data_IF_652436641607
#
_entry.id   IF_652436641607
#
_cell.length_a   1.000
_cell.length_b   1.000
_cell.length_c   1.000
_cell.angle_alpha   90.00
_cell.angle_beta   90.00
_cell.angle_gamma   90.00
#
_symmetry.space_group_name_H-M   'P 1'
#
loop_
_entity.id
_entity.type
_entity.pdbx_description
1 polymer ?
#
# COMPACT_ATOMS: atom_id res chain seq x y z
N UNK A 1 -1.22 -55.05 4.07
CA UNK A 1 -1.93 -53.90 3.84
C UNK A 1 -0.86 -52.77 4.19
N UNK A 2 -0.37 -52.20 2.73
CA UNK A 2 0.52 -50.38 2.93
C UNK A 2 -0.43 -49.82 3.19
N UNK A 3 -0.88 -48.69 4.35
CA UNK A 3 -1.46 -47.79 4.66
C UNK A 3 -0.73 -46.43 4.27
N UNK A 4 -0.94 -46.31 3.26
CA UNK A 4 -0.01 -44.85 2.39
C UNK A 4 -0.96 -43.95 3.60
N UNK A 5 0.26 -43.09 3.93
CA UNK A 5 0.11 -41.83 4.91
C UNK A 5 0.05 -40.89 4.15
N UNK A 6 -0.69 -40.19 3.49
CA UNK A 6 -1.19 -38.98 2.97
C UNK A 6 -1.07 -38.24 3.81
N UNK A 7 -0.08 -37.95 4.01
CA UNK A 7 0.65 -36.61 4.60
C UNK A 7 2.09 -35.83 3.69
N UNK A 8 1.31 -35.52 2.39
CA UNK A 8 2.34 -35.28 1.31
C UNK A 8 3.08 -33.64 1.57
N UNK A 9 4.38 -33.70 1.91
CA UNK A 9 5.32 -32.76 2.02
C UNK A 9 4.94 -31.20 2.28
N UNK A 10 4.18 -30.89 3.09
CA UNK A 10 3.47 -29.51 3.03
C UNK A 10 5.18 -29.19 4.07
N UNK A 11 5.89 -28.15 2.99
CA UNK A 11 6.94 -27.32 3.48
C UNK A 11 7.22 -26.58 4.60
N UNK A 12 7.71 -26.77 5.76
CA UNK A 12 7.96 -26.15 7.37
C UNK A 12 7.21 -24.27 6.77
N UNK A 13 6.58 -24.42 7.78
CA UNK A 13 6.04 -23.29 7.96
C UNK A 13 7.13 -22.38 8.69
N UNK A 14 7.70 -21.22 8.42
CA UNK A 14 8.84 -20.04 8.24
C UNK A 14 8.13 -18.61 8.44
N UNK A 15 8.53 -17.87 9.78
CA UNK A 15 8.72 -16.61 10.04
C UNK A 15 9.10 -15.60 9.14
N UNK A 16 8.93 -14.95 8.19
CA UNK A 16 9.52 -13.32 8.16
C UNK A 16 9.08 -12.35 8.40
N UNK A 17 10.26 -11.37 8.04
CA UNK A 17 10.01 -9.93 8.61
C UNK A 17 9.71 -8.80 7.80
N UNK A 18 8.72 -8.27 7.60
CA UNK A 18 8.49 -6.81 6.49
C UNK A 18 9.40 -5.50 7.65
N UNK A 19 10.44 -5.16 7.16
CA UNK A 19 11.45 -3.82 7.33
C UNK A 19 10.59 -2.38 7.70
N UNK A 20 11.07 -1.71 8.82
CA UNK A 20 10.15 -1.03 8.89
C UNK A 20 8.82 -0.89 9.58
N UNK A 21 8.85 -1.89 11.16
CA UNK A 21 7.62 -3.03 11.62
C UNK A 21 6.42 -2.28 11.40
N UNK A 22 5.60 -2.85 10.32
CA UNK A 22 4.35 -2.53 9.96
C UNK A 22 3.16 -3.76 10.50
N UNK A 23 2.47 -3.12 11.70
CA UNK A 23 1.51 -3.72 12.26
C UNK A 23 0.28 -4.05 11.42
N UNK A 24 -0.11 -4.90 11.50
CA UNK A 24 -1.21 -4.88 10.84
C UNK A 24 -1.91 -5.23 8.82
N UNK A 25 -0.47 -5.26 8.87
CA UNK A 25 -0.54 -5.17 7.22
C UNK A 25 -0.70 -6.88 7.13
N UNK A 26 -1.95 -6.94 5.76
CA UNK A 26 -2.36 -8.40 5.43
C UNK A 26 -1.52 -8.89 4.78
N UNK A 27 -1.52 -10.45 5.00
CA UNK A 27 -0.76 -10.75 3.79
C UNK A 27 -1.16 -12.42 3.67
N UNK A 28 -0.51 -13.08 2.18
CA UNK A 28 -1.71 -13.95 1.59
C UNK A 28 -0.64 -14.56 1.14
N UNK A 29 -0.05 -16.06 0.85
CA UNK A 29 0.26 -17.46 0.39
C UNK A 29 -0.80 -17.88 0.11
N UNK A 30 -0.37 -19.14 -0.79
CA UNK A 30 -1.33 -20.28 -1.61
C UNK A 30 -1.43 -20.82 -0.55
N UNK A 31 -1.15 -20.80 0.59
CA UNK A 31 -1.71 -21.82 1.97
C UNK A 31 -1.72 -21.14 3.44
N UNK A 32 -1.24 -20.03 3.23
CA UNK A 32 -1.68 -19.01 4.79
C UNK A 32 -2.11 -17.65 4.04
N UNK A 33 -2.79 -17.42 5.28
CA UNK A 33 -3.07 -15.82 5.75
C UNK A 33 -3.02 -15.49 6.89
N UNK A 34 -3.33 -14.05 6.76
CA UNK A 34 -2.81 -13.56 8.42
C UNK A 34 -2.48 -12.16 8.20
N UNK A 35 -2.39 -11.09 9.04
CA UNK A 35 -1.90 -9.88 8.67
C UNK A 35 -0.59 -9.60 9.92
N UNK A 36 0.45 -9.00 9.71
CA UNK A 36 1.90 -8.91 10.08
C UNK A 36 1.45 -8.21 12.05
N UNK A 37 2.12 -8.90 12.68
CA UNK A 37 1.93 -8.62 13.64
C UNK A 37 3.15 -7.04 14.43
N UNK A 38 3.30 -7.12 15.84
CA UNK A 38 3.84 -5.23 16.30
C UNK A 38 5.31 -5.32 15.79
N UNK A 39 6.15 -6.45 15.35
CA UNK A 39 7.30 -6.29 15.07
C UNK A 39 7.26 -6.89 13.70
N UNK A 40 6.15 -6.67 12.76
CA UNK A 40 5.83 -6.80 11.11
C UNK A 40 6.51 -8.08 10.37
N UNK A 41 6.64 -9.35 11.40
CA UNK A 41 6.24 -10.65 11.25
C UNK A 41 4.97 -11.45 10.54
N UNK A 42 5.52 -11.82 9.99
CA UNK A 42 4.50 -12.82 8.56
C UNK A 42 4.73 -14.45 8.79
N UNK A 43 3.95 -15.26 8.18
CA UNK A 43 4.05 -16.07 8.61
C UNK A 43 4.24 -17.03 6.94
N UNK A 44 5.51 -17.78 6.42
CA UNK A 44 5.20 -18.47 4.81
C UNK A 44 5.57 -19.67 5.14
N UNK A 45 5.63 -20.25 3.86
CA UNK A 45 6.40 -21.96 3.41
C UNK A 45 7.25 -21.55 2.53
N UNK A 46 8.56 -21.94 2.58
CA UNK A 46 9.38 -21.71 1.97
C UNK A 46 9.36 -22.10 -0.04
N UNK A 47 9.93 -21.54 -0.92
CA UNK A 47 9.26 -21.49 -2.59
C UNK A 47 7.43 -20.85 -2.38
N UNK A 48 7.01 -20.46 -1.46
CA UNK A 48 5.66 -19.57 -1.30
C UNK A 48 6.06 -18.36 -2.29
N UNK A 49 5.42 -17.64 -2.66
CA UNK A 49 5.24 -15.67 -3.14
C UNK A 49 4.66 -16.03 -1.58
N UNK A 50 4.69 -14.51 -1.22
CA UNK A 50 3.82 -13.82 -0.17
C UNK A 50 3.43 -12.53 -0.67
N UNK A 51 1.93 -12.12 -0.85
CA UNK A 51 1.22 -11.19 -1.42
C UNK A 51 0.96 -10.01 -0.26
N UNK A 52 1.51 -9.16 0.44
CA UNK A 52 0.46 -8.08 0.70
C UNK A 52 0.13 -7.11 0.65
N UNK A 53 -1.37 -7.31 1.16
CA UNK A 53 -2.53 -6.32 0.62
C UNK A 53 -2.86 -5.42 2.10
N UNK A 54 -4.03 -4.44 1.81
CA UNK A 54 -4.36 -3.24 2.62
C UNK A 54 -5.70 -3.52 2.09
N UNK A 55 -6.95 -4.11 2.44
CA UNK A 55 -8.30 -4.17 2.55
C UNK A 55 -7.84 -5.10 0.80
N UNK A 56 -8.54 -4.76 0.01
CA UNK A 56 -8.59 -4.79 -1.40
C UNK A 56 -7.45 -4.76 -2.39
N UNK A 57 -6.80 -3.67 -1.73
CA UNK A 57 -5.25 -2.84 -2.62
C UNK A 57 -4.30 -4.04 -2.16
N UNK A 58 -3.86 -4.61 -3.53
CA UNK A 58 -2.63 -4.92 -3.45
C UNK A 58 -1.02 -4.16 -3.57
N UNK A 59 -0.45 -4.01 -2.52
CA UNK A 59 0.87 -3.81 -2.64
C UNK A 59 1.97 -4.45 -3.57
N UNK A 60 1.87 -5.67 -3.33
CA UNK A 60 3.23 -6.11 -3.92
C UNK A 60 3.22 -7.78 -3.33
N UNK A 61 3.61 -8.75 -4.62
CA UNK A 61 4.46 -9.75 -4.28
C UNK A 61 5.44 -10.16 -4.46
N UNK A 62 5.92 -11.28 -3.54
CA UNK A 62 7.86 -11.24 -3.56
C UNK A 62 7.92 -12.81 -2.48
N UNK A 63 8.84 -13.57 -3.29
CA UNK A 63 9.31 -14.87 -2.56
C UNK A 63 9.22 -14.44 -1.27
N UNK A 64 8.60 -15.49 -0.33
CA UNK A 64 8.31 -15.34 1.34
C UNK A 64 10.25 -15.45 1.70
N UNK A 65 10.67 -14.95 2.27
CA UNK A 65 12.05 -14.35 2.63
C UNK A 65 11.84 -14.16 4.33
N UNK A 66 13.35 -14.80 5.01
CA UNK A 66 12.72 -14.27 6.48
C UNK A 66 13.00 -12.69 6.97
N UNK A 67 13.29 -11.62 5.79
CA UNK A 67 13.22 -10.59 5.59
C UNK A 67 13.18 -10.26 4.04
N UNK A 68 12.18 -9.23 4.23
CA UNK A 68 10.97 -8.04 3.29
C UNK A 68 11.14 -7.17 3.14
N UNK A 69 10.93 -5.96 2.56
CA UNK A 69 11.10 -4.56 1.96
C UNK A 69 10.26 -4.52 1.72
N UNK A 70 9.88 -2.69 1.61
CA UNK A 70 8.79 -2.49 0.65
C UNK A 70 9.57 -2.21 -0.92
N UNK A 71 10.49 -1.84 -0.97
CA UNK A 71 11.56 -1.76 -2.53
C UNK A 71 11.43 -3.04 -2.79
N UNK A 72 11.20 -4.18 -2.48
CA UNK A 72 10.93 -5.63 -2.85
C UNK A 72 9.46 -5.82 -3.29
N UNK A 73 8.50 -5.64 -3.03
CA UNK A 73 7.24 -5.29 -3.02
C UNK A 73 6.72 -4.40 -4.56
N UNK A 74 7.62 -3.48 -4.89
CA UNK A 74 7.80 -2.26 -5.97
C UNK A 74 8.21 -2.63 -6.88
N UNK A 75 7.40 -4.18 -7.66
CA UNK A 75 8.11 -5.01 -8.78
C UNK A 75 9.16 -4.45 -10.16
N UNK A 76 9.23 -3.19 -10.24
CA UNK A 76 10.22 -2.65 -11.09
C UNK A 76 11.60 -2.59 -10.57
N UNK A 77 11.40 -2.28 -9.05
CA UNK A 77 12.67 -2.05 -7.85
C UNK A 77 13.09 -3.48 -7.60
N UNK A 78 11.91 -4.46 -7.08
CA UNK A 78 12.48 -5.61 -6.85
C UNK A 78 13.42 -5.70 -5.88
N UNK A 79 13.69 -4.48 -4.65
CA UNK A 79 14.95 -4.32 -3.94
C UNK A 79 16.27 -4.11 -4.35
N UNK A 80 16.19 -3.46 -5.37
CA UNK A 80 17.72 -3.23 -6.17
C UNK A 80 17.94 -1.88 -5.94
N UNK A 81 18.90 -1.57 -5.39
CA UNK A 81 19.55 -0.51 -4.42
C UNK A 81 19.34 0.58 -5.83
N UNK A 82 19.59 0.16 -6.79
CA UNK A 82 20.05 1.32 -8.03
C UNK A 82 18.73 1.97 -8.36
N UNK A 83 17.85 0.81 -8.12
CA UNK A 83 16.20 1.51 -8.70
C UNK A 83 15.48 2.50 -7.26
N UNK A 84 16.42 2.48 -6.22
CA UNK A 84 15.47 2.94 -4.98
C UNK A 84 14.94 4.46 -5.35
N UNK A 85 15.51 5.43 -6.31
CA UNK A 85 14.69 6.64 -6.88
C UNK A 85 13.75 6.39 -7.84
N UNK A 86 13.07 5.26 -8.18
CA UNK A 86 11.95 4.94 -8.57
C UNK A 86 10.75 5.54 -7.82
N UNK A 87 9.86 6.13 -7.80
CA UNK A 87 9.15 7.09 -7.37
C UNK A 87 7.23 5.89 -6.72
N UNK A 88 8.12 4.74 -7.30
CA UNK A 88 7.08 3.61 -6.83
C UNK A 88 7.04 2.61 -5.35
N UNK A 89 8.34 3.30 -4.88
CA UNK A 89 9.01 2.83 -3.56
C UNK A 89 8.57 3.47 -2.63
N UNK A 90 9.01 5.28 -2.99
CA UNK A 90 8.27 6.77 -2.42
C UNK A 90 6.74 6.52 -2.14
N UNK A 91 5.96 6.21 -3.05
CA UNK A 91 4.58 6.50 -3.02
C UNK A 91 3.80 5.26 -2.25
N UNK A 92 4.60 4.18 -2.29
CA UNK A 92 4.38 2.76 -1.30
C UNK A 92 4.57 3.63 -0.58
N UNK A 93 5.89 4.00 0.07
CA UNK A 93 6.43 3.91 1.38
C UNK A 93 5.15 5.14 2.24
N UNK A 94 4.83 6.32 1.15
CA UNK A 94 4.11 7.35 1.86
C UNK A 94 2.69 6.39 1.97
N UNK A 95 2.04 5.97 1.21
CA UNK A 95 0.91 5.45 1.87
C UNK A 95 0.77 4.59 2.74
N UNK A 96 1.89 3.70 3.14
CA UNK A 96 2.25 3.00 4.75
C UNK A 96 1.78 3.81 5.19
N UNK A 97 3.06 4.59 5.55
CA UNK A 97 3.14 5.69 6.70
C UNK A 97 1.91 6.91 7.10
N UNK A 98 1.50 7.24 5.67
CA UNK A 98 0.07 7.81 5.94
C UNK A 98 -0.94 6.93 7.22
N UNK A 99 -1.17 5.91 7.29
CA UNK A 99 -2.50 5.27 7.62
C UNK A 99 -1.83 4.85 9.26
N UNK A 100 -0.56 4.95 9.20
CA UNK A 100 -0.20 5.21 10.80
C UNK A 100 -1.10 5.86 11.56
N UNK A 101 -1.58 4.77 12.80
CA UNK A 101 -2.19 5.60 13.81
C UNK A 101 -1.86 6.54 14.79
N UNK A 102 -0.60 6.34 14.87
CA UNK A 102 0.31 6.64 15.79
C UNK A 102 1.18 7.99 16.15
N UNK A 103 1.35 7.72 14.72
CA UNK A 103 2.06 8.71 13.88
C UNK A 103 3.19 8.61 14.57
N UNK A 104 4.08 7.86 15.01
CA UNK A 104 5.34 7.55 15.57
C UNK A 104 6.00 6.94 14.55
N UNK A 105 6.68 7.13 13.54
CA UNK A 105 7.53 6.85 12.57
C UNK A 105 8.95 6.12 13.30
N UNK A 106 9.22 6.37 14.40
CA UNK A 106 10.53 5.59 15.09
C UNK A 106 10.10 3.91 15.80
N UNK A 107 9.06 3.64 16.39
CA UNK A 107 8.44 2.72 16.45
C UNK A 107 7.88 1.58 15.30
N UNK A 108 7.74 2.56 14.15
CA UNK A 108 6.96 1.27 12.90
C UNK A 108 6.15 2.00 12.34
N UNK A 109 5.17 1.51 11.96
CA UNK A 109 3.28 1.87 11.49
C UNK A 109 2.20 0.70 12.02
N UNK A 110 1.90 1.64 12.84
CA UNK A 110 0.28 0.86 12.80
C UNK A 110 -1.10 0.65 12.27
N UNK A 111 -1.38 0.07 11.27
CA UNK A 111 -2.53 0.31 10.45
C UNK A 111 -4.01 -0.43 11.66
N UNK A 112 -4.67 0.15 11.57
CA UNK A 112 -5.70 0.21 12.55
C UNK A 112 -6.92 -0.90 11.33
N UNK A 113 -7.33 -1.88 11.86
CA UNK A 113 -8.27 -2.24 11.16
C UNK A 113 -9.33 -2.08 9.81
N UNK A 114 -9.63 -1.24 10.63
CA UNK A 114 -10.90 -0.25 10.05
C UNK A 114 -10.37 0.19 8.47
N UNK A 115 -8.97 0.26 8.53
CA UNK A 115 -8.53 0.80 7.26
C UNK A 115 -8.58 -0.43 5.91
N UNK A 116 -8.70 -1.90 6.51
CA UNK A 116 -9.31 -3.02 5.84
C UNK A 116 -10.98 -2.76 5.27
N UNK A 117 -11.67 -2.50 5.66
CA UNK A 117 -12.74 -2.40 5.58
C UNK A 117 -13.57 -1.30 4.89
N UNK A 118 -12.28 -0.10 4.97
CA UNK A 118 -12.43 1.22 4.32
C UNK A 118 -12.13 1.14 2.75
N UNK A 119 -10.79 0.14 2.46
CA UNK A 119 -10.00 0.09 1.38
C UNK A 119 -10.85 -1.24 0.89
N UNK A 120 -11.52 -1.14 -0.41
CA UNK A 120 -12.22 -1.62 -1.13
C UNK A 120 -11.42 -2.44 -2.51
N UNK A 121 -11.68 -3.11 -2.87
CA UNK A 121 -10.97 -3.67 -4.37
C UNK A 121 -10.86 -1.90 -5.24
N UNK A 122 -9.35 -1.85 -5.54
CA UNK A 122 -8.84 -0.28 -6.12
C UNK A 122 -7.61 -0.88 -6.64
N UNK A 123 -7.15 -0.23 -7.74
CA UNK A 123 -5.93 -0.57 -8.47
C UNK A 123 -4.94 1.67 -8.68
N UNK A 124 -4.41 1.32 -7.45
CA UNK A 124 -3.69 2.89 -7.55
C UNK A 124 -2.34 2.78 -7.76
N UNK A 125 -2.01 3.15 -9.01
CA UNK A 125 -1.09 3.29 -9.90
C UNK A 125 0.47 4.21 -9.00
N UNK A 126 1.11 3.36 -8.24
CA UNK A 126 2.50 3.98 -7.85
C UNK A 126 3.31 4.55 -8.51
N UNK A 127 3.23 4.62 -9.91
CA UNK A 127 4.68 5.08 -10.84
C UNK A 127 3.58 6.18 -11.29
N UNK A 128 4.01 7.28 -9.91
CA UNK A 128 3.50 8.71 -10.37
C UNK A 128 4.46 9.32 -9.87
N UNK A 129 5.61 10.18 -10.60
CA UNK A 129 6.40 11.40 -10.21
C UNK A 129 6.10 12.48 -9.25
N UNK A 130 6.73 12.89 -8.26
CA UNK A 130 6.03 14.27 -7.99
C UNK A 130 5.92 15.03 -8.86
N UNK A 131 4.58 15.41 -8.67
CA UNK A 131 3.78 17.04 -9.23
C UNK A 131 4.05 18.16 -8.55
N UNK A 132 5.22 18.80 -8.81
CA UNK A 132 5.29 20.31 -7.66
C UNK A 132 4.00 20.82 -8.15
N UNK A 133 3.66 21.12 -6.58
CA UNK A 133 2.24 22.05 -6.48
C UNK A 133 2.49 23.03 -7.02
N UNK A 134 3.60 23.99 -7.51
CA UNK A 134 3.84 24.64 -8.20
C UNK A 134 3.11 24.95 -9.88
N UNK A 135 1.75 25.34 -9.72
CA UNK A 135 1.17 25.52 -10.94
C UNK A 135 -0.59 25.84 -10.88
N UNK A 136 -1.13 25.77 -9.97
CA UNK A 136 -2.11 26.65 -9.37
C UNK A 136 -1.88 28.27 -9.46
N UNK A 137 -1.45 29.05 -10.87
CA UNK A 137 -1.59 30.10 -11.17
C UNK A 137 -2.71 30.64 -10.39
N UNK A 138 -2.74 31.54 -9.30
CA UNK A 138 -3.79 32.44 -8.64
C UNK A 138 -4.29 33.22 -10.33
N UNK A 139 -5.64 32.60 -10.67
CA UNK A 139 -6.21 33.18 -11.72
C UNK A 139 -6.79 34.61 -11.85
N UNK A 140 -6.13 35.85 -11.15
CA UNK A 140 -6.79 37.06 -10.90
C UNK A 140 -6.19 37.34 -12.15
N UNK A 141 -6.78 37.71 -12.93
CA UNK A 141 -6.93 39.24 -14.07
C UNK A 141 -6.43 39.00 -15.30
N UNK A 142 -6.75 38.98 -16.37
CA UNK A 142 -6.49 39.55 -17.54
C UNK A 142 -6.73 38.77 -19.25
N UNK A 143 -7.72 39.42 -19.62
CA UNK A 143 -8.29 38.93 -20.85
C UNK A 143 -7.49 38.79 -21.57
N UNK A 144 -7.59 37.58 -22.51
CA UNK A 144 -6.92 37.35 -24.13
C UNK A 144 -6.71 35.99 -24.49
N UNK A 145 -7.47 35.62 -25.33
CA UNK A 145 -7.18 34.43 -26.58
C UNK A 145 -8.13 33.23 -26.27
N UNK A 146 -9.07 32.70 -26.63
CA UNK A 146 -9.96 31.56 -26.41
C UNK A 146 -8.93 30.44 -27.81
N UNK A 147 -8.32 29.50 -26.74
CA UNK A 147 -8.18 27.86 -27.37
C UNK A 147 -9.07 26.81 -26.53
N UNK A 148 -10.01 26.76 -27.56
CA UNK A 148 -10.78 25.96 -27.56
C UNK A 148 -10.22 24.33 -27.98
N UNK A 149 -10.11 23.89 -26.54
CA UNK A 149 -10.21 22.54 -26.16
C UNK A 149 -9.36 21.69 -25.09
N UNK A 150 -10.12 22.07 -23.98
CA UNK A 150 -10.09 22.09 -22.56
C UNK A 150 -11.34 22.18 -21.51
N UNK A 151 -13.02 21.80 -22.18
CA UNK A 151 -13.82 21.27 -21.30
C UNK A 151 -13.87 20.10 -21.47
N UNK A 152 -13.33 19.50 -20.27
CA UNK A 152 -13.75 18.74 -19.57
C UNK A 152 -14.23 18.66 -18.00
N UNK A 153 -15.51 19.05 -17.47
CA UNK A 153 -15.50 19.67 -15.87
C UNK A 153 -14.99 19.07 -15.03
N UNK A 154 -14.31 19.54 -14.36
CA UNK A 154 -14.51 19.47 -13.16
C UNK A 154 -15.64 20.44 -12.12
N UNK A 155 -16.74 20.13 -12.47
CA UNK A 155 -18.00 20.94 -11.51
C UNK A 155 -18.63 19.95 -11.03
N UNK A 156 -19.22 19.59 -9.83
CA UNK A 156 -19.91 18.55 -9.05
C UNK A 156 -19.54 19.16 -7.88
N UNK A 157 -19.56 20.19 -7.59
CA UNK A 157 -19.61 20.26 -6.33
C UNK A 157 -21.21 19.74 -5.07
N UNK A 158 -20.33 18.92 -3.73
CA UNK A 158 -21.69 18.24 -3.17
C UNK A 158 -20.26 18.96 -1.85
N UNK A 159 -20.62 20.16 -1.35
CA UNK A 159 -20.13 20.67 -0.29
C UNK A 159 -21.62 20.42 0.47
N UNK A 160 -20.97 19.18 1.55
CA UNK A 160 -22.57 19.21 2.15
C UNK A 160 -22.33 20.07 3.46
N UNK A 161 -23.22 21.30 3.93
CA UNK A 161 -23.48 22.44 4.60
C UNK A 161 -23.55 21.94 6.07
N UNK A 162 -22.81 21.44 6.79
CA UNK A 162 -23.03 21.88 8.20
C UNK A 162 -23.58 23.05 8.51
N UNK A 163 -25.45 23.09 8.77
CA UNK A 163 -26.13 23.72 9.19
C UNK A 163 -25.50 24.15 10.72
N UNK A 164 -24.75 24.96 10.97
CA UNK A 164 -25.03 25.74 12.13
C UNK A 164 -26.12 26.24 12.78
N UNK A 165 -27.65 25.64 13.85
CA UNK A 165 -28.19 26.48 14.39
C UNK A 165 -28.35 27.39 15.21
N UNK A 166 -29.05 28.09 15.42
CA UNK A 166 -29.29 29.30 16.14
C UNK A 166 -29.64 29.11 17.74
N UNK A 167 -29.09 29.97 18.76
CA UNK A 167 -29.74 30.40 19.95
C UNK A 167 -29.48 31.67 19.84
#
# INVERSE_FOLDING_TARGET
MRTTNTAEGAAEVTTGVIAGPIHGLRFETPTLTGFTNERGEFQYRKGEAVTFLLGGLTLGSVEGAAKVNLAQLASRVDGNIDKLHDPTVTNLARLVQTLDQDGNGEAGVTIAPIVHDLIGPVVINFNQAATDPAGVADDAAGAGHLGSEAMVAFASNQAVAFATDPQ
#
